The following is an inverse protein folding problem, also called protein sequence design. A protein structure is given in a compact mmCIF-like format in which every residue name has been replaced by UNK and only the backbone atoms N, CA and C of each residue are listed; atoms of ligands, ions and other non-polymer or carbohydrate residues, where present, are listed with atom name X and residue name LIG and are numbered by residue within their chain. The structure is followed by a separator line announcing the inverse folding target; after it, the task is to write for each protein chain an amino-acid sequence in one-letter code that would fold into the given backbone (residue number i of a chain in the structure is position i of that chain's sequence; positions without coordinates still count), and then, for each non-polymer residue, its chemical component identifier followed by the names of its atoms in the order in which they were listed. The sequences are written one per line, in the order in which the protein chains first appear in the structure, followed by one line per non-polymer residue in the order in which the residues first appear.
data_IF_257748157616
#
_entry.id   IF_257748157616
#
_cell.length_a   1.000
_cell.length_b   1.000
_cell.length_c   1.000
_cell.angle_alpha   90.00
_cell.angle_beta   90.00
_cell.angle_gamma   90.00
#
_symmetry.space_group_name_H-M   'P 1'
#
loop_
_entity.id
_entity.type
_entity.pdbx_description
1 polymer ?
#
# COMPACT_ATOMS: atom_id res chain seq x y z
N UNK A 1 13.14 27.27 34.61
CA UNK A 1 13.37 25.92 33.82
C UNK A 1 12.46 25.22 33.02
N UNK A 2 12.19 25.23 31.65
CA UNK A 2 12.29 24.28 31.09
C UNK A 2 10.95 23.38 31.08
N UNK A 3 10.02 23.49 30.37
CA UNK A 3 9.74 23.74 28.61
C UNK A 3 10.19 22.38 27.83
N UNK A 4 9.43 21.30 28.44
CA UNK A 4 9.53 19.84 27.85
C UNK A 4 8.02 19.28 28.32
N UNK A 5 7.40 19.36 26.85
CA UNK A 5 6.00 18.73 27.43
C UNK A 5 5.06 19.05 25.83
N UNK A 6 6.15 18.94 24.62
CA UNK A 6 5.42 18.73 23.02
C UNK A 6 6.36 18.36 22.20
N UNK A 7 7.50 17.23 22.16
CA UNK A 7 8.20 16.44 21.66
C UNK A 7 8.26 15.34 21.14
N UNK A 8 7.16 14.52 21.80
CA UNK A 8 7.01 13.23 21.88
C UNK A 8 6.02 12.27 21.20
N UNK A 9 4.92 12.99 20.70
CA UNK A 9 3.75 12.55 19.65
C UNK A 9 4.25 12.83 18.17
N UNK A 10 4.92 13.84 17.24
CA UNK A 10 5.12 14.05 16.27
C UNK A 10 6.06 13.01 16.49
N UNK A 11 7.94 13.31 16.78
CA UNK A 11 8.79 12.55 16.33
C UNK A 11 8.56 10.67 16.82
N UNK A 12 7.29 10.16 17.04
CA UNK A 12 6.73 9.10 16.82
C UNK A 12 5.88 8.84 15.81
N UNK A 13 5.05 9.88 15.80
CA UNK A 13 4.51 9.50 14.34
C UNK A 13 5.38 9.43 12.73
N UNK A 14 6.12 10.32 12.77
CA UNK A 14 7.42 10.57 11.77
C UNK A 14 7.98 9.26 11.49
N UNK A 15 9.04 8.73 12.84
CA UNK A 15 9.38 7.47 13.13
C UNK A 15 8.11 6.27 12.99
N UNK A 16 6.88 6.14 13.04
CA UNK A 16 6.23 4.90 12.83
C UNK A 16 6.27 5.25 11.34
N UNK A 17 5.81 6.74 10.67
CA UNK A 17 5.65 6.47 9.35
C UNK A 17 6.85 5.94 8.03
N UNK A 18 7.94 6.56 8.58
CA UNK A 18 9.30 6.08 7.76
C UNK A 18 9.28 4.55 8.20
N UNK A 19 9.16 3.50 9.63
CA UNK A 19 8.99 1.96 9.57
C UNK A 19 7.96 2.36 8.89
N UNK A 20 6.86 2.34 8.16
CA UNK A 20 5.45 2.05 7.62
C UNK A 20 6.03 1.80 5.79
N UNK A 21 7.04 2.75 5.66
CA UNK A 21 7.09 2.70 4.63
C UNK A 21 8.35 2.09 3.76
N UNK A 22 9.32 2.06 5.21
CA UNK A 22 10.39 0.95 5.12
C UNK A 22 9.99 -0.63 4.28
N UNK A 23 9.02 -0.66 5.36
CA UNK A 23 8.19 -2.21 5.51
C UNK A 23 7.23 -2.71 4.25
N UNK A 24 6.52 -1.21 3.77
CA UNK A 24 5.56 -1.03 3.05
C UNK A 24 6.41 -1.87 1.35
N UNK A 25 7.37 -0.96 1.55
CA UNK A 25 8.43 -1.51 -0.25
C UNK A 25 8.95 -2.81 0.36
N UNK A 26 9.43 -3.04 1.26
CA UNK A 26 10.10 -4.48 1.39
C UNK A 26 8.97 -5.52 0.50
N UNK A 27 7.59 -4.97 1.44
CA UNK A 27 6.73 -6.27 1.38
C UNK A 27 6.38 -6.04 -0.60
N UNK A 28 5.98 -4.78 -0.78
CA UNK A 28 6.04 -4.55 -2.05
C UNK A 28 7.00 -5.77 -2.89
N UNK A 29 8.14 -5.27 -3.15
CA UNK A 29 9.10 -6.27 -3.96
C UNK A 29 9.44 -7.62 -3.78
N UNK A 30 8.34 -7.82 -2.63
CA UNK A 30 8.54 -9.43 -2.29
C UNK A 30 7.42 -9.99 -3.53
N UNK A 31 6.56 -9.36 -3.29
CA UNK A 31 5.28 -9.47 -3.61
C UNK A 31 5.26 -9.57 -5.49
N UNK A 32 5.94 -8.42 -6.25
CA UNK A 32 5.88 -8.32 -7.38
C UNK A 32 7.36 -9.38 -7.67
N UNK A 33 8.39 -9.96 -7.27
CA UNK A 33 9.50 -10.70 -7.62
C UNK A 33 8.45 -12.07 -7.52
N UNK A 34 7.36 -12.38 -6.70
CA UNK A 34 6.59 -13.54 -6.58
C UNK A 34 5.97 -13.62 -7.59
N UNK A 35 5.01 -12.55 -8.46
CA UNK A 35 3.98 -12.22 -9.50
C UNK A 35 5.08 -12.64 -10.71
N UNK A 36 6.13 -12.09 -10.93
CA UNK A 36 7.07 -11.97 -12.06
C UNK A 36 7.56 -13.60 -12.17
N UNK A 37 7.65 -14.04 -11.38
CA UNK A 37 8.29 -15.58 -11.05
C UNK A 37 7.09 -16.40 -11.39
N UNK A 38 5.94 -16.57 -11.07
CA UNK A 38 4.86 -17.06 -11.42
C UNK A 38 3.74 -16.50 -12.47
N UNK A 39 4.42 -15.54 -13.21
CA UNK A 39 3.80 -14.82 -14.66
C UNK A 39 1.95 -14.62 -14.08
N UNK A 40 2.22 -14.05 -12.68
CA UNK A 40 0.59 -13.68 -11.98
C UNK A 40 0.52 -11.32 -12.44
N UNK A 41 -0.70 -11.59 -12.66
CA UNK A 41 -1.26 -10.59 -13.19
C UNK A 41 -1.15 -9.04 -11.87
N UNK A 42 -0.95 -7.84 -12.04
CA UNK A 42 -1.01 -7.21 -10.67
C UNK A 42 -2.45 -7.11 -9.78
N UNK A 43 -3.06 -7.31 -11.02
CA UNK A 43 -4.87 -7.35 -10.33
C UNK A 43 -5.32 -8.70 -9.66
N UNK A 44 -4.31 -10.06 -10.04
CA UNK A 44 -4.44 -11.03 -9.18
C UNK A 44 -3.56 -10.58 -8.10
N UNK A 45 -2.64 -10.03 -7.87
CA UNK A 45 -1.73 -9.92 -6.54
C UNK A 45 -2.16 -9.11 -5.94
N UNK A 46 -2.77 -8.19 -6.05
CA UNK A 46 -3.13 -6.94 -5.39
C UNK A 46 -4.86 -7.57 -4.41
N UNK A 47 -5.64 -8.51 -5.35
CA UNK A 47 -6.56 -9.46 -4.51
C UNK A 47 -6.05 -9.96 -3.56
N UNK A 48 -4.87 -11.35 -3.75
CA UNK A 48 -4.10 -12.03 -2.89
C UNK A 48 -3.78 -11.17 -1.59
N UNK A 49 -2.98 -9.61 -1.89
CA UNK A 49 -2.86 -9.38 -0.42
C UNK A 49 -3.42 -8.74 0.30
N UNK A 50 -4.69 -8.10 -0.51
CA UNK A 50 -6.11 -7.74 0.16
C UNK A 50 -6.22 -9.15 1.08
N UNK A 51 -6.85 -10.35 0.83
CA UNK A 51 -7.15 -11.15 1.28
C UNK A 51 -5.98 -11.90 2.32
N UNK A 52 -4.76 -11.77 2.55
CA UNK A 52 -3.60 -11.59 3.21
C UNK A 52 -3.94 -10.74 4.69
N UNK A 53 -3.90 -9.20 3.94
CA UNK A 53 -4.34 -8.29 5.28
C UNK A 53 -5.39 -8.15 5.91
N UNK A 54 -7.00 -9.25 5.23
CA UNK A 54 -7.90 -9.35 6.04
C UNK A 54 -7.45 -10.44 7.45
N UNK A 55 -6.83 -11.56 6.81
CA UNK A 55 -6.44 -12.78 7.34
C UNK A 55 -5.55 -12.06 8.77
N UNK A 56 -4.40 -11.88 8.46
CA UNK A 56 -3.73 -10.69 9.59
C UNK A 56 -4.45 -9.92 10.68
N UNK A 57 -5.48 -9.35 9.89
CA UNK A 57 -6.30 -8.42 11.25
C UNK A 57 -6.89 -9.42 11.79
N UNK A 58 -8.06 -10.23 11.77
CA UNK A 58 -8.36 -11.37 12.06
C UNK A 58 -7.28 -11.97 13.22
N UNK A 59 -6.48 -12.42 12.86
CA UNK A 59 -5.15 -12.65 13.73
C UNK A 59 -4.87 -11.51 14.60
N UNK A 60 -4.87 -10.89 14.57
CA UNK A 60 -4.21 -9.62 15.49
C UNK A 60 -5.98 -9.23 16.71
N UNK A 61 -6.62 -9.15 16.13
CA UNK A 61 -7.87 -9.49 16.98
C UNK A 61 -7.63 -10.65 17.53
N UNK A 62 -7.76 -12.04 17.29
CA UNK A 62 -7.73 -13.28 17.96
C UNK A 62 -6.42 -12.74 18.95
N UNK A 63 -5.58 -12.65 18.55
CA UNK A 63 -4.17 -12.73 19.61
C UNK A 63 -4.24 -11.33 20.92
N UNK A 64 -4.87 -10.55 20.13
CA UNK A 64 -4.55 -9.24 21.39
C UNK A 64 -6.26 -9.00 22.35
N UNK A 65 -6.88 -9.44 21.63
CA UNK A 65 -8.34 -9.33 22.31
C UNK A 65 -7.92 -10.50 23.59
N UNK A 66 -8.66 -9.93 24.81
CA UNK A 66 -8.38 -11.08 26.28
C UNK A 66 -9.68 -11.99 25.85
N UNK A 67 -10.62 -12.16 25.52
CA UNK A 67 -11.58 -12.81 25.17
C UNK A 67 -12.41 -12.48 23.61
N UNK A 68 -11.79 -13.17 22.63
CA UNK A 68 -12.16 -12.90 21.70
C UNK A 68 -13.44 -13.45 21.02
N UNK A 69 -14.67 -12.77 20.84
CA UNK A 69 -15.82 -13.36 20.73
C UNK A 69 -15.65 -12.80 18.50
N UNK A 70 -16.95 -13.70 17.95
CA UNK A 70 -17.62 -13.46 17.01
C UNK A 70 -17.93 -11.71 16.51
N UNK A 71 -18.42 -11.89 17.47
CA UNK A 71 -19.24 -9.89 17.17
C UNK A 71 -18.51 -9.01 17.29
N UNK A 72 -17.55 -8.91 18.45
CA UNK A 72 -16.65 -8.01 18.62
C UNK A 72 -15.23 -8.59 17.39
N UNK A 73 -15.37 -9.54 17.22
CA UNK A 73 -14.39 -9.53 15.34
C UNK A 73 -15.09 -8.71 14.22
N UNK A 74 -16.65 -9.23 14.18
CA UNK A 74 -17.19 -8.28 13.44
C UNK A 74 -17.17 -6.82 13.15
N UNK A 75 -17.11 -6.46 13.93
CA UNK A 75 -16.97 -4.85 14.46
C UNK A 75 -16.05 -4.38 14.54
N UNK A 76 -14.69 -5.20 14.80
CA UNK A 76 -13.69 -5.11 14.51
C UNK A 76 -13.09 -4.73 12.78
N UNK A 77 -13.63 -5.88 12.17
CA UNK A 77 -13.95 -5.79 10.61
C UNK A 77 -14.08 -4.65 9.61
N UNK A 78 -15.70 -3.91 10.34
CA UNK A 78 -16.30 -3.51 10.00
C UNK A 78 -15.70 -1.84 10.48
N UNK A 79 -15.37 -1.79 11.14
CA UNK A 79 -13.44 -0.76 11.70
C UNK A 79 -12.72 -0.46 10.56
N UNK A 80 -12.41 -1.85 9.90
CA UNK A 80 -10.81 -2.02 9.41
C UNK A 80 -11.22 -1.83 7.55
N UNK A 81 -13.01 -1.98 7.90
CA UNK A 81 -13.36 -1.45 6.01
C UNK A 81 -13.53 -0.70 5.74
N UNK A 82 -13.96 0.60 6.72
CA UNK A 82 -14.15 2.03 7.17
C UNK A 82 -12.60 2.47 6.29
N UNK A 83 -11.35 2.31 8.03
CA UNK A 83 -10.01 2.38 6.91
C UNK A 83 -9.58 2.59 5.99
N UNK A 84 -9.90 1.00 5.21
CA UNK A 84 -9.32 0.62 3.87
C UNK A 84 -10.43 1.82 2.72
N UNK A 85 -11.90 1.88 3.26
CA UNK A 85 -12.58 2.84 2.43
C UNK A 85 -11.60 4.41 2.30
N UNK A 86 -11.37 4.66 3.97
CA UNK A 86 -10.51 5.91 3.85
C UNK A 86 -9.80 6.08 2.27
N UNK A 87 -8.45 4.98 2.80
CA UNK A 87 -7.35 5.23 1.52
C UNK A 87 -8.12 4.88 0.39
N UNK A 88 -8.86 4.19 -0.23
CA UNK A 88 -9.68 4.27 -1.45
C UNK A 88 -10.06 5.60 -1.69
N UNK A 89 -10.58 6.21 -0.65
CA UNK A 89 -11.38 7.35 -1.30
C UNK A 89 -10.19 8.53 -1.64
N UNK A 90 -9.18 8.61 -0.76
CA UNK A 90 -8.19 9.09 -1.00
C UNK A 90 -6.79 9.01 -2.32
N UNK A 91 -7.02 7.46 -2.74
CA UNK A 91 -6.48 7.59 -4.00
C UNK A 91 -7.47 7.55 -5.18
N UNK A 92 -8.82 7.87 -5.23
CA UNK A 92 -9.81 8.31 -5.99
C UNK A 92 -9.45 9.97 -6.62
N UNK A 93 -9.05 10.84 -5.15
CA UNK A 93 -8.90 12.53 -5.24
C UNK A 93 -7.70 12.47 -6.03
N UNK A 94 -6.80 11.49 -6.19
CA UNK A 94 -5.30 11.85 -6.87
C UNK A 94 -5.65 10.54 -8.45
N UNK A 95 -6.30 10.44 -8.77
CA UNK A 95 -6.53 8.86 -9.78
C UNK A 95 -6.60 10.13 -11.28
N UNK A 96 -6.80 10.93 -11.40
CA UNK A 96 -6.47 11.56 -12.59
C UNK A 96 -5.31 12.09 -12.47
N UNK A 97 -4.37 12.79 -11.69
CA UNK A 97 -2.45 13.11 -11.60
C UNK A 97 -2.28 11.74 -12.16
N UNK A 98 -2.41 10.46 -11.72
CA UNK A 98 -1.99 9.26 -11.50
C UNK A 98 -1.94 8.85 -13.26
N UNK A 99 -3.31 8.47 -13.40
CA UNK A 99 -3.66 8.65 -15.02
C UNK A 99 -2.80 9.39 -16.02
N UNK A 100 -2.45 10.28 -15.89
CA UNK A 100 -1.78 11.77 -16.46
C UNK A 100 -0.33 11.34 -16.59
N UNK A 101 0.24 10.63 -15.49
CA UNK A 101 1.79 10.53 -15.58
C UNK A 101 1.70 8.94 -15.94
N UNK A 102 0.74 8.00 -15.77
CA UNK A 102 1.23 6.94 -16.43
C UNK A 102 1.14 6.67 -18.09
N UNK A 103 0.55 7.57 -18.53
CA UNK A 103 0.39 8.27 -19.96
C UNK A 103 1.35 8.74 -20.66
N UNK A 104 2.16 9.71 -19.80
CA UNK A 104 3.28 10.39 -19.70
C UNK A 104 4.50 9.28 -20.41
N UNK A 105 4.53 8.90 -19.04
CA UNK A 105 5.33 7.67 -19.41
C UNK A 105 5.42 6.53 -20.55
N UNK A 106 4.47 6.18 -20.23
CA UNK A 106 3.74 5.62 -21.87
C UNK A 106 4.31 5.86 -22.83
N UNK A 107 4.27 7.48 -23.00
CA UNK A 107 4.59 8.15 -24.33
C UNK A 107 5.85 8.52 -24.59
N UNK A 108 7.19 9.20 -23.20
CA UNK A 108 8.50 8.47 -23.45
C UNK A 108 8.92 7.21 -23.57
N UNK A 109 8.45 6.38 -23.21
CA UNK A 109 8.93 4.92 -23.63
C UNK A 109 8.76 4.85 -25.22
N UNK A 110 7.70 5.08 -25.61
CA UNK A 110 7.25 4.94 -27.52
C UNK A 110 8.10 5.76 -28.21
N UNK A 111 8.66 7.15 -27.42
CA UNK A 111 9.13 8.07 -28.20
C UNK A 111 10.92 7.43 -27.99
N UNK A 112 11.22 6.97 -27.40
CA UNK A 112 12.57 6.31 -26.73
C UNK A 112 12.95 5.03 -27.81
N UNK A 113 11.82 4.06 -28.29
CA UNK A 113 12.47 2.73 -29.21
C UNK A 113 12.18 3.42 -30.45
N UNK A 114 11.32 4.82 -30.77
CA UNK A 114 10.80 5.32 -32.45
C UNK A 114 12.52 5.93 -32.56
N UNK A 115 13.04 6.77 -31.54
CA UNK A 115 14.06 7.61 -31.83
C UNK A 115 15.07 6.40 -31.96
N UNK A 116 15.31 4.90 -31.24
CA UNK A 116 16.04 3.74 -31.62
C UNK A 116 16.04 3.09 -33.16
N UNK A 117 14.84 3.44 -34.02
CA UNK A 117 15.04 2.67 -35.46
C UNK A 117 15.22 3.72 -36.25
N UNK A 118 15.45 4.81 -35.97
CA UNK A 118 15.90 6.28 -36.73
C UNK A 118 17.10 6.52 -37.12
N UNK A 119 17.52 5.24 -36.19
CA UNK A 119 19.67 6.49 -36.43
C UNK A 119 20.11 4.62 -37.68
N UNK A 120 20.31 5.31 -38.64
CA UNK A 120 21.09 4.28 -39.45
C UNK A 120 22.58 3.89 -39.29
N UNK A 121 22.73 2.77 -39.73
CA UNK A 121 24.08 1.88 -39.93
C UNK A 121 25.40 2.50 -40.35
#
# INVERSE_FOLDING_TARGET
MTGEFDRTDEESDEAFDAAYETHRTALYDMLIDYAEKHDLSDGFISMLASDIGLSLRMVAYASETEKPSVGGLRLDLDRFSRELGESVRDAKKYAAEFIAEAKAAREEEQAEDDGAESRPS
#
